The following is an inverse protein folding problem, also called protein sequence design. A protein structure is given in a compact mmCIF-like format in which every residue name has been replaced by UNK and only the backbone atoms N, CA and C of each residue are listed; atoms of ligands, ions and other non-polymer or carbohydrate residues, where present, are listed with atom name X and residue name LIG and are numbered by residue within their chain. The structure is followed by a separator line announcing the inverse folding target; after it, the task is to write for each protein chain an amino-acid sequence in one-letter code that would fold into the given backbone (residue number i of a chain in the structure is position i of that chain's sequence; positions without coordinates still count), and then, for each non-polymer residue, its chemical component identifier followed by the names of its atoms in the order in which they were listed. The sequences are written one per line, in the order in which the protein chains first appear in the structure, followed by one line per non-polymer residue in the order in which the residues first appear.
data_IF_128181189788
#
_entry.id   IF_128181189788
#
_cell.length_a   1.000
_cell.length_b   1.000
_cell.length_c   1.000
_cell.angle_alpha   90.00
_cell.angle_beta   90.00
_cell.angle_gamma   90.00
#
_symmetry.space_group_name_H-M   'P 1'
#
loop_
_entity.id
_entity.type
_entity.pdbx_description
1 polymer ?
#
# COMPACT_ATOMS: atom_id res chain seq x y z
N UNK A 1 10.50 12.07 1.52
CA UNK A 1 9.71 11.69 2.82
C UNK A 1 9.58 10.34 2.59
N UNK A 2 10.23 9.56 3.74
CA UNK A 2 9.53 8.16 3.16
C UNK A 2 8.27 7.69 3.27
N UNK A 3 7.77 6.97 2.50
CA UNK A 3 5.86 6.70 2.89
C UNK A 3 5.80 5.21 2.97
N UNK A 4 6.62 4.76 3.78
CA UNK A 4 6.35 3.75 4.89
C UNK A 4 6.84 2.38 4.61
N UNK A 5 8.01 1.54 5.46
CA UNK A 5 8.61 0.57 5.72
C UNK A 5 7.84 -0.75 4.33
N UNK A 6 6.64 -0.79 4.30
CA UNK A 6 6.01 -1.80 4.03
C UNK A 6 5.18 -1.51 2.38
N UNK A 7 5.03 -1.69 1.55
CA UNK A 7 4.06 -2.07 0.69
C UNK A 7 3.09 -2.75 0.25
N UNK A 8 1.52 -2.20 0.18
CA UNK A 8 0.89 -3.61 0.18
C UNK A 8 0.15 -3.35 -1.07
N UNK A 9 0.39 -3.99 -2.25
CA UNK A 9 -0.50 -4.12 -3.08
C UNK A 9 -1.59 -4.54 -3.11
N UNK A 10 -2.95 -4.51 -3.73
CA UNK A 10 -4.17 -4.78 -3.42
C UNK A 10 -5.39 -3.84 -4.07
N UNK A 11 -6.51 -4.27 -3.56
CA UNK A 11 -7.13 -3.31 -3.60
C UNK A 11 -8.87 -4.40 -3.62
N UNK A 12 -8.33 -5.28 -2.85
CA UNK A 12 -9.66 -6.67 -2.13
C UNK A 12 -9.71 -6.24 -0.87
N UNK A 13 -10.60 -6.96 -0.34
CA UNK A 13 -10.89 -7.17 0.95
C UNK A 13 -9.62 -7.23 2.29
N UNK A 14 -8.74 -8.49 1.81
CA UNK A 14 -7.58 -9.16 2.13
C UNK A 14 -6.60 -8.12 2.38
N UNK A 15 -6.62 -7.53 1.62
CA UNK A 15 -5.43 -5.95 1.47
C UNK A 15 -5.93 -5.39 2.74
N UNK A 16 -7.13 -4.89 2.74
CA UNK A 16 -7.77 -4.04 3.95
C UNK A 16 -7.61 -4.99 5.25
N UNK A 17 -7.66 -5.94 5.41
CA UNK A 17 -7.59 -6.51 6.72
C UNK A 17 -6.08 -6.50 6.94
N UNK A 18 -5.26 -6.96 6.44
CA UNK A 18 -3.69 -6.54 5.81
C UNK A 18 -3.35 -5.33 6.49
N UNK A 19 -4.06 -3.85 6.52
CA UNK A 19 -3.77 -2.65 6.59
C UNK A 19 -4.31 -2.78 8.04
N UNK A 20 -4.96 -3.06 8.41
CA UNK A 20 -6.03 -2.37 9.88
C UNK A 20 -5.08 -3.62 10.25
N UNK A 21 -4.33 -5.17 10.85
CA UNK A 21 -2.95 -5.27 11.47
C UNK A 21 -1.91 -4.46 11.23
N UNK A 22 -1.73 -3.92 10.61
CA UNK A 22 -0.45 -2.60 10.43
C UNK A 22 -0.75 -1.77 11.11
N UNK A 23 -1.79 -1.65 11.23
CA UNK A 23 -2.52 -0.24 11.85
C UNK A 23 -2.38 -0.34 13.38
N UNK A 24 -3.05 -1.23 13.66
CA UNK A 24 -2.98 -1.86 15.17
C UNK A 24 -1.49 -2.11 15.47
N UNK A 25 -0.44 -2.48 14.99
CA UNK A 25 0.82 -2.67 14.99
C UNK A 25 1.44 -1.72 14.96
N UNK A 26 1.13 -0.58 14.89
CA UNK A 26 2.34 0.70 14.66
C UNK A 26 2.86 1.07 13.41
N UNK A 27 2.74 -0.24 12.38
CA UNK A 27 3.75 -0.17 11.28
C UNK A 27 3.07 0.66 10.18
N UNK A 28 4.06 1.45 9.56
CA UNK A 28 3.83 2.65 8.44
C UNK A 28 3.95 2.02 7.10
N UNK A 29 3.03 1.69 6.75
CA UNK A 29 2.45 1.88 5.07
C UNK A 29 2.16 2.41 4.45
N UNK A 30 2.00 1.76 2.86
CA UNK A 30 1.55 2.39 1.46
C UNK A 30 1.15 1.49 1.19
N UNK A 31 -0.81 1.48 0.77
CA UNK A 31 -1.22 0.91 0.00
C UNK A 31 -1.88 1.03 -1.19
N UNK A 32 -1.29 -0.09 -2.19
CA UNK A 32 -1.11 0.94 -3.92
C UNK A 32 -2.52 0.09 -4.29
N UNK A 33 -3.26 0.88 -4.95
CA UNK A 33 -4.58 0.52 -5.55
C UNK A 33 -4.41 0.53 -6.79
N UNK A 34 -4.51 -0.15 -7.82
CA UNK A 34 -5.18 -0.09 -9.49
C UNK A 34 -6.09 1.02 -9.49
N UNK A 35 -7.48 0.92 -9.18
CA UNK A 35 -8.49 1.28 -9.58
C UNK A 35 -9.01 2.66 -8.23
N UNK A 36 -10.01 3.00 -8.57
CA UNK A 36 -10.80 3.54 -7.74
C UNK A 36 -11.73 3.17 -6.57
N UNK A 37 -11.88 1.92 -7.16
CA UNK A 37 -13.00 0.87 -6.45
C UNK A 37 -11.91 0.42 -5.64
N UNK A 38 -10.62 0.21 -5.59
CA UNK A 38 -10.33 -0.78 -4.84
C UNK A 38 -9.62 0.32 -3.90
N UNK A 39 -9.62 1.74 -3.60
CA UNK A 39 -9.07 3.05 -3.02
C UNK A 39 -10.70 3.10 -2.14
N UNK A 40 -11.93 2.79 -2.41
CA UNK A 40 -12.95 3.30 -1.79
C UNK A 40 -13.44 2.22 -0.62
N UNK A 41 -12.66 0.54 -1.02
CA UNK A 41 -12.63 -0.23 -0.55
C UNK A 41 -11.70 -0.39 0.67
N UNK A 42 -10.45 0.72 0.83
CA UNK A 42 -9.50 0.60 1.57
C UNK A 42 -10.42 1.44 3.02
N UNK A 43 -11.20 1.75 2.63
CA UNK A 43 -12.20 2.71 3.70
C UNK A 43 -11.33 3.52 4.87
N UNK A 44 -11.41 2.77 5.88
CA UNK A 44 -10.96 4.22 6.98
C UNK A 44 -9.39 3.47 7.73
N UNK A 45 -8.41 3.73 6.59
CA UNK A 45 -7.10 3.10 7.36
C UNK A 45 -6.31 4.16 7.60
N UNK A 46 -5.36 3.79 8.28
CA UNK A 46 -3.98 4.78 8.83
C UNK A 46 -2.64 4.93 7.64
N UNK A 47 -2.83 3.84 7.23
CA UNK A 47 -1.94 4.07 6.20
C UNK A 47 -2.31 4.96 4.74
N UNK A 48 -1.45 5.34 4.05
CA UNK A 48 -1.22 6.02 2.53
C UNK A 48 -2.03 5.40 1.82
N UNK A 49 -2.85 5.79 1.06
CA UNK A 49 -3.39 5.62 -0.11
C UNK A 49 -2.50 5.72 -1.94
N UNK A 50 -2.50 4.94 -2.40
CA UNK A 50 -1.72 5.46 -3.75
C UNK A 50 -3.13 4.65 -4.36
N UNK A 51 -3.54 5.23 -5.38
CA UNK A 51 -4.29 5.14 -6.24
C UNK A 51 -3.64 5.10 -7.57
N UNK A 52 -4.26 4.19 -8.72
CA UNK A 52 -3.18 3.71 -10.20
C UNK A 52 -2.73 2.88 -10.27
N UNK A 53 -2.31 2.45 -11.69
CA UNK A 53 -1.91 1.06 -12.24
C UNK A 53 -0.66 1.23 -11.57
N UNK A 54 0.53 0.77 -11.41
CA UNK A 54 2.46 0.94 -11.58
C UNK A 54 2.51 0.15 -12.53
N UNK A 55 2.98 0.47 -13.70
CA UNK A 55 4.33 -0.39 -13.92
C UNK A 55 5.34 -0.58 -13.52
N UNK A 56 6.36 -1.28 -14.15
CA UNK A 56 7.47 -1.68 -13.37
C UNK A 56 8.32 -1.48 -13.06
N UNK A 57 8.85 -0.37 -14.15
CA UNK A 57 9.60 0.49 -13.93
C UNK A 57 9.40 1.51 -12.91
N UNK A 58 8.01 2.01 -12.83
CA UNK A 58 7.19 3.26 -11.49
C UNK A 58 7.78 2.38 -9.98
N UNK A 59 7.11 0.67 -10.04
CA UNK A 59 7.35 0.13 -8.93
C UNK A 59 8.82 0.09 -8.44
N UNK A 60 9.91 -0.36 -9.29
CA UNK A 60 11.43 -0.03 -9.04
C UNK A 60 11.73 1.32 -8.73
N UNK A 61 11.10 2.35 -9.26
CA UNK A 61 11.64 3.08 -9.05
C UNK A 61 11.45 4.03 -7.14
N UNK A 62 9.90 3.34 -7.16
CA UNK A 62 9.32 3.84 -6.13
C UNK A 62 9.55 2.88 -4.88
N UNK A 63 9.98 1.82 -5.14
CA UNK A 63 10.80 0.93 -3.79
C UNK A 63 11.97 1.90 -3.40
N UNK A 64 12.60 1.83 -4.21
CA UNK A 64 14.30 2.28 -4.11
C UNK A 64 13.68 4.14 -3.08
N UNK A 65 12.64 4.63 -3.67
CA UNK A 65 12.38 6.39 -3.52
C UNK A 65 12.24 6.44 -2.12
N UNK A 66 11.21 5.46 -1.35
CA UNK A 66 10.87 4.95 -0.65
C UNK A 66 11.40 4.18 0.95
N UNK A 67 12.55 3.66 -0.07
CA UNK A 67 13.11 2.62 1.29
C UNK A 67 12.62 1.73 1.74
N UNK A 68 11.17 1.20 0.72
CA UNK A 68 10.56 -0.09 0.65
C UNK A 68 11.21 -1.25 1.11
N UNK A 69 11.16 -1.50 2.44
CA UNK A 69 11.54 -2.99 3.05
C UNK A 69 11.11 -3.95 2.55
N UNK A 70 9.51 -3.85 2.55
CA UNK A 70 8.66 -5.43 2.52
C UNK A 70 7.91 -5.15 1.23
N UNK A 71 7.30 -5.93 0.45
CA UNK A 71 5.86 -5.83 -0.13
C UNK A 71 5.31 -7.06 0.25
N UNK A 72 3.75 -6.42 -0.01
CA UNK A 72 2.75 -7.38 0.35
C UNK A 72 1.81 -7.48 -0.99
N UNK A 73 1.68 -8.53 -1.19
CA UNK A 73 0.97 -8.77 -2.59
C UNK A 73 -0.35 -9.49 -2.07
N UNK A 74 -1.89 -8.80 -2.45
CA UNK A 74 -3.08 -9.37 -1.56
C UNK A 74 -4.16 -9.09 -2.20
#
# INVERSE_FOLDING_TARGET
MNHGDVLVIGGTSDARAICQQLDAAGVRYTLSVATPTGERLAGDIRGRIRCGRMEWQQMAEWLRAQHTRWVIDA
#
